data_IF_528473350506
#
_entry.id   IF_528473350506
#
_cell.length_a   1.000
_cell.length_b   1.000
_cell.length_c   1.000
_cell.angle_alpha   90.00
_cell.angle_beta   90.00
_cell.angle_gamma   90.00
#
_symmetry.space_group_name_H-M   'P 1'
#
loop_
_entity.id
_entity.type
_entity.pdbx_description
1 polymer ?
#
# COMPACT_ATOMS: atom_id res chain seq x y z
N UNK A 1 16.38 -90.79 66.55
CA UNK A 1 16.78 -89.80 65.64
C UNK A 1 16.16 -89.63 64.41
N UNK A 2 14.64 -88.67 64.70
CA UNK A 2 14.11 -88.06 63.12
C UNK A 2 14.97 -86.75 63.42
N UNK A 3 15.14 -86.83 61.93
CA UNK A 3 15.59 -85.18 61.55
C UNK A 3 14.58 -84.64 60.45
N UNK A 4 13.90 -83.67 60.50
CA UNK A 4 12.26 -82.71 60.22
C UNK A 4 12.94 -81.35 59.25
N UNK A 5 13.13 -82.36 57.98
CA UNK A 5 13.67 -80.79 56.84
C UNK A 5 12.72 -80.32 56.66
N UNK A 6 12.54 -78.84 57.15
CA UNK A 6 11.73 -78.05 57.05
C UNK A 6 12.31 -77.31 55.67
N UNK A 7 11.17 -77.48 54.56
CA UNK A 7 11.21 -77.46 53.49
C UNK A 7 10.47 -75.49 53.61
N UNK A 8 11.65 -74.58 53.32
CA UNK A 8 11.51 -73.23 53.24
C UNK A 8 10.70 -72.69 52.37
N UNK A 9 9.57 -71.79 52.23
CA UNK A 9 8.84 -71.83 50.91
C UNK A 9 9.59 -70.80 50.88
N UNK A 10 9.84 -70.56 48.94
CA UNK A 10 10.70 -69.24 48.04
C UNK A 10 9.51 -68.26 48.48
N UNK A 11 9.90 -67.21 49.02
CA UNK A 11 9.27 -65.79 49.17
C UNK A 11 9.16 -64.94 47.61
N UNK A 12 7.91 -65.37 47.35
CA UNK A 12 7.51 -64.63 45.81
C UNK A 12 7.36 -63.27 45.79
N UNK A 13 8.28 -62.45 45.75
CA UNK A 13 8.75 -61.12 45.62
C UNK A 13 9.50 -60.56 44.69
N UNK A 14 9.13 -61.20 43.79
CA UNK A 14 9.49 -60.34 42.31
C UNK A 14 8.63 -60.03 41.39
N UNK A 15 7.16 -59.70 42.14
CA UNK A 15 6.09 -59.37 40.96
C UNK A 15 5.66 -57.61 41.37
N UNK A 16 6.10 -57.47 42.65
CA UNK A 16 5.87 -56.15 42.18
C UNK A 16 6.71 -55.09 42.17
N UNK A 17 7.98 -55.44 42.05
CA UNK A 17 9.43 -54.63 41.24
C UNK A 17 9.12 -54.44 39.54
N UNK A 18 8.73 -55.53 38.92
CA UNK A 18 9.14 -55.11 37.77
C UNK A 18 7.20 -54.37 37.26
N UNK A 19 6.02 -54.46 38.12
CA UNK A 19 4.91 -53.40 37.92
C UNK A 19 5.64 -51.79 38.62
N UNK A 20 6.34 -51.47 39.49
CA UNK A 20 7.13 -50.40 39.64
C UNK A 20 8.16 -49.67 38.50
N UNK A 21 9.10 -50.86 37.80
CA UNK A 21 9.80 -50.48 37.15
C UNK A 21 9.31 -50.43 35.72
N UNK A 22 7.89 -51.01 35.58
CA UNK A 22 7.18 -50.50 34.23
C UNK A 22 6.76 -49.20 34.46
N UNK A 23 5.67 -48.73 35.51
CA UNK A 23 5.54 -47.40 35.74
C UNK A 23 6.49 -46.13 35.40
N UNK A 24 7.40 -46.61 36.20
CA UNK A 24 8.15 -45.18 36.50
C UNK A 24 9.00 -45.47 34.55
N UNK A 25 8.83 -46.33 33.92
CA UNK A 25 9.39 -45.66 32.59
C UNK A 25 8.43 -45.10 31.50
N UNK A 26 6.98 -45.47 32.05
CA UNK A 26 5.98 -45.10 31.90
C UNK A 26 5.90 -43.05 31.94
N UNK A 27 6.07 -43.21 33.17
CA UNK A 27 5.72 -41.45 33.73
C UNK A 27 6.81 -40.48 33.13
N UNK A 28 7.85 -40.63 32.34
CA UNK A 28 8.59 -39.62 32.00
C UNK A 28 8.49 -39.46 30.06
N UNK A 29 7.18 -40.67 29.64
CA UNK A 29 6.99 -40.70 28.16
C UNK A 29 6.01 -39.90 28.18
N UNK A 30 5.12 -40.30 29.35
CA UNK A 30 3.46 -39.49 29.46
C UNK A 30 4.22 -37.59 29.41
N UNK A 31 4.61 -37.98 30.08
CA UNK A 31 5.04 -36.16 30.68
C UNK A 31 5.36 -35.66 29.56
N UNK A 32 6.68 -36.23 28.35
CA UNK A 32 7.02 -35.66 27.05
C UNK A 32 6.32 -35.28 26.23
N UNK A 33 5.12 -36.66 26.36
CA UNK A 33 3.86 -36.51 25.68
C UNK A 33 2.98 -35.28 25.41
N UNK A 34 2.78 -35.60 27.28
CA UNK A 34 1.82 -34.24 27.06
C UNK A 34 2.29 -32.69 26.98
N UNK A 35 3.34 -32.90 27.19
CA UNK A 35 4.19 -31.25 26.88
C UNK A 35 4.11 -31.29 25.33
N UNK A 36 4.89 -32.05 24.42
CA UNK A 36 4.33 -32.34 22.81
C UNK A 36 3.38 -31.91 22.52
N UNK A 37 2.20 -32.53 22.96
CA UNK A 37 0.65 -32.12 22.91
C UNK A 37 0.37 -30.75 23.42
N UNK A 38 0.60 -30.00 24.31
CA UNK A 38 0.45 -28.87 24.90
C UNK A 38 1.21 -28.00 23.94
N UNK A 39 2.44 -27.76 23.52
CA UNK A 39 3.30 -26.98 22.60
C UNK A 39 2.87 -27.02 21.49
N UNK A 40 2.24 -28.15 20.66
CA UNK A 40 1.61 -28.46 19.70
C UNK A 40 0.08 -27.35 19.16
N UNK A 41 -0.48 -27.90 20.63
CA UNK A 41 -1.75 -27.00 20.77
C UNK A 41 -1.68 -25.53 20.46
N UNK A 42 -0.40 -25.23 21.62
CA UNK A 42 -0.18 -23.75 21.46
C UNK A 42 0.12 -22.91 20.16
N UNK A 43 1.08 -23.72 19.41
CA UNK A 43 1.45 -23.40 17.95
C UNK A 43 0.18 -23.69 17.14
N UNK A 44 -0.54 -24.48 17.40
CA UNK A 44 -1.90 -24.33 16.37
C UNK A 44 -2.38 -23.26 16.54
N UNK A 45 -3.12 -22.76 17.69
CA UNK A 45 -3.49 -21.82 18.28
C UNK A 45 -3.37 -20.71 17.38
N UNK A 46 -2.01 -20.46 17.95
CA UNK A 46 -0.98 -19.08 17.57
C UNK A 46 -1.36 -18.78 16.01
N UNK A 47 -0.87 -19.96 15.08
CA UNK A 47 -0.57 -19.99 13.78
C UNK A 47 -2.35 -19.61 13.52
N UNK A 48 -3.54 -19.97 13.93
CA UNK A 48 -4.66 -19.93 13.22
C UNK A 48 -4.86 -18.51 13.83
N UNK A 49 -4.74 -18.10 15.19
CA UNK A 49 -4.61 -16.52 15.42
C UNK A 49 -4.30 -15.75 14.66
N UNK A 50 -3.10 -15.64 14.50
CA UNK A 50 -2.44 -15.27 13.11
C UNK A 50 -3.05 -15.35 11.36
N UNK A 51 -3.38 -16.33 11.22
CA UNK A 51 -3.87 -16.32 9.89
C UNK A 51 -5.42 -15.39 10.35
N UNK A 52 -5.74 -15.74 11.32
CA UNK A 52 -7.28 -14.92 10.93
C UNK A 52 -7.13 -13.29 11.19
N UNK A 53 -5.80 -13.23 12.00
CA UNK A 53 -5.00 -11.39 12.08
C UNK A 53 -4.76 -11.17 10.73
N UNK A 54 -4.43 -11.60 9.96
CA UNK A 54 -4.19 -11.67 8.39
C UNK A 54 -4.79 -11.48 7.52
N UNK A 55 -5.82 -12.00 7.41
CA UNK A 55 -7.08 -12.35 6.77
C UNK A 55 -7.97 -11.26 7.00
N UNK A 56 -8.03 -10.42 8.22
CA UNK A 56 -8.64 -9.64 8.34
C UNK A 56 -8.24 -8.27 8.47
N UNK A 57 -7.40 -8.15 8.55
CA UNK A 57 -6.42 -7.09 8.28
C UNK A 57 -6.53 -6.34 6.79
N UNK A 58 -6.95 -4.99 7.19
CA UNK A 58 -7.28 -4.20 5.90
C UNK A 58 -6.57 -2.57 6.19
N UNK A 59 -6.34 -2.39 5.08
CA UNK A 59 -5.57 -0.75 5.30
C UNK A 59 -6.39 0.47 5.95
N UNK A 60 -7.84 0.38 5.62
CA UNK A 60 -8.67 1.00 5.72
C UNK A 60 -8.57 2.62 5.68
N UNK A 61 -8.51 3.39 6.66
CA UNK A 61 -8.24 4.69 6.56
C UNK A 61 -6.75 5.23 6.83
N UNK A 62 -5.41 4.27 7.21
CA UNK A 62 -4.54 4.06 7.25
C UNK A 62 -3.56 4.49 6.48
N UNK A 63 -2.11 4.91 6.83
CA UNK A 63 -0.94 4.87 5.36
C UNK A 63 -0.49 3.37 4.99
N UNK A 64 -0.17 3.43 4.12
CA UNK A 64 0.18 2.91 3.22
C UNK A 64 1.80 2.24 4.18
N UNK A 65 2.40 2.56 5.18
CA UNK A 65 3.49 3.21 5.82
C UNK A 65 3.01 1.99 7.12
N UNK A 66 2.01 2.32 7.47
CA UNK A 66 1.53 1.69 8.64
C UNK A 66 1.12 0.37 8.31
N UNK A 67 0.07 0.06 7.51
CA UNK A 67 -0.28 -1.05 6.96
C UNK A 67 0.78 -1.92 6.27
N UNK A 68 1.85 -1.78 6.14
CA UNK A 68 2.87 -2.58 5.26
C UNK A 68 3.89 -3.27 6.45
N UNK A 69 4.24 -1.97 7.51
CA UNK A 69 4.40 -2.46 9.17
C UNK A 69 4.11 -3.51 9.68
N UNK A 70 2.82 -3.47 9.84
CA UNK A 70 1.67 -4.40 10.38
C UNK A 70 1.88 -6.09 9.75
N UNK A 71 1.84 -5.92 8.45
CA UNK A 71 1.99 -7.06 7.18
C UNK A 71 3.69 -7.51 8.02
N UNK A 72 4.42 -6.92 8.14
CA UNK A 72 5.87 -7.34 8.06
C UNK A 72 6.04 -8.05 9.66
N UNK A 73 5.55 -7.05 10.81
CA UNK A 73 5.43 -7.60 11.91
C UNK A 73 4.49 -9.28 11.66
N UNK A 74 3.20 -9.01 11.51
CA UNK A 74 2.26 -10.43 11.60
C UNK A 74 3.13 -11.38 10.71
N UNK A 75 4.05 -11.43 9.23
CA UNK A 75 4.85 -12.21 8.67
C UNK A 75 6.06 -12.74 9.80
N UNK A 76 6.79 -11.66 10.23
CA UNK A 76 7.98 -12.33 11.13
C UNK A 76 7.59 -13.40 12.10
N UNK A 77 6.32 -12.99 12.65
CA UNK A 77 5.70 -13.80 13.76
C UNK A 77 5.46 -15.33 12.82
N UNK A 78 4.90 -15.66 11.77
CA UNK A 78 4.80 -16.78 11.32
C UNK A 78 6.07 -17.58 10.87
N UNK A 79 7.34 -16.60 10.40
CA UNK A 79 8.41 -17.34 10.06
C UNK A 79 8.87 -17.94 11.55
N UNK A 80 8.90 -17.24 12.82
CA UNK A 80 9.68 -17.22 14.32
C UNK A 80 8.61 -18.39 14.53
N UNK A 81 7.49 -18.83 14.36
CA UNK A 81 6.10 -20.14 14.87
C UNK A 81 6.87 -20.91 13.94
N UNK A 82 7.59 -21.27 13.00
CA UNK A 82 7.81 -22.19 12.33
C UNK A 82 7.12 -22.71 11.00
N UNK A 83 6.12 -21.21 10.58
CA UNK A 83 5.34 -21.54 9.32
C UNK A 83 5.22 -20.17 8.50
N UNK A 84 6.65 -19.92 7.73
CA UNK A 84 6.77 -18.35 7.51
C UNK A 84 5.94 -18.88 6.12
N UNK A 85 5.53 -17.25 5.81
CA UNK A 85 4.75 -17.31 4.45
C UNK A 85 5.78 -17.03 3.29
N UNK A 86 4.97 -17.11 2.09
CA UNK A 86 5.90 -17.67 1.05
C UNK A 86 5.57 -15.82 0.25
N UNK A 87 6.18 -15.33 -0.49
CA UNK A 87 6.28 -14.00 -1.18
C UNK A 87 4.93 -14.07 -1.53
N UNK A 88 4.55 -14.78 -2.44
CA UNK A 88 3.25 -14.60 -3.48
C UNK A 88 2.15 -14.80 -2.46
N UNK A 89 2.26 -15.61 -0.82
CA UNK A 89 0.61 -15.06 -0.40
C UNK A 89 1.00 -14.09 0.57
N UNK A 90 2.25 -13.29 1.02
CA UNK A 90 2.40 -12.39 1.32
C UNK A 90 1.46 -10.50 0.36
N UNK A 91 2.30 -11.18 -0.57
CA UNK A 91 1.85 -10.13 -2.12
C UNK A 91 0.16 -10.18 -2.03
N UNK A 92 -0.68 -11.29 -2.33
CA UNK A 92 -1.52 -11.32 -2.41
C UNK A 92 -2.39 -11.02 -1.11
N UNK A 93 -1.98 -11.04 -0.22
CA UNK A 93 -2.54 -10.44 1.31
C UNK A 93 -2.52 -8.84 1.54
N UNK A 94 -1.01 -8.46 0.72
CA UNK A 94 -1.11 -6.66 0.95
C UNK A 94 -2.00 -6.40 -0.43
N UNK A 95 -2.02 -6.61 -1.19
CA UNK A 95 -2.96 -6.18 -1.84
C UNK A 95 -4.39 -6.56 -1.99
N UNK A 96 -4.88 -7.63 -1.23
CA UNK A 96 -6.19 -7.48 -1.19
C UNK A 96 -6.73 -6.74 0.05
N UNK A 97 -5.87 -6.07 0.84
CA UNK A 97 -6.53 -5.26 1.93
C UNK A 97 -6.36 -3.95 1.35
N UNK A 98 -6.15 -3.47 -0.03
CA UNK A 98 -5.87 -2.21 -0.66
C UNK A 98 -7.20 -2.05 -1.26
N UNK A 99 -7.60 -0.83 -0.93
CA UNK A 99 -9.05 -0.15 -1.87
C UNK A 99 -8.67 -0.27 -2.96
N UNK A 100 -10.15 -0.41 -3.74
CA UNK A 100 -10.07 -0.46 -5.46
C UNK A 100 -9.47 0.56 -6.09
N UNK A 101 -8.99 1.24 -5.58
CA UNK A 101 -7.94 2.38 -6.33
C UNK A 101 -6.51 1.92 -6.62
N UNK A 102 -6.25 0.69 -5.80
CA UNK A 102 -4.82 0.18 -6.35
C UNK A 102 -5.13 -0.84 -7.24
N UNK A 103 -6.34 -1.28 -7.89
CA UNK A 103 -6.55 -2.35 -8.89
C UNK A 103 -5.58 -2.03 -9.98
N UNK A 104 -5.27 -0.82 -10.69
CA UNK A 104 -4.26 -0.95 -11.86
C UNK A 104 -2.83 -1.27 -11.41
N UNK A 105 -2.20 -0.73 -10.31
CA UNK A 105 -0.84 -1.64 -9.55
C UNK A 105 -0.92 -3.03 -9.38
N UNK A 106 -2.34 -3.44 -8.94
CA UNK A 106 -2.24 -5.13 -8.72
C UNK A 106 -2.31 -5.56 -10.46
N UNK A 107 -2.92 -5.08 -11.05
CA UNK A 107 -3.03 -5.54 -12.47
C UNK A 107 -1.65 -5.68 -13.12
N UNK A 108 -0.93 -4.12 -13.12
CA UNK A 108 0.67 -4.63 -13.53
C UNK A 108 1.34 -5.36 -12.92
N UNK A 109 1.65 -5.26 -11.57
CA UNK A 109 2.28 -6.26 -10.94
C UNK A 109 1.58 -8.16 -10.92
N UNK A 110 0.90 -8.11 -11.38
CA UNK A 110 0.27 -9.46 -12.08
C UNK A 110 0.63 -10.11 -13.56
N UNK A 111 0.77 -8.85 -14.06
CA UNK A 111 1.35 -9.13 -15.34
C UNK A 111 3.25 -9.00 -15.81
N UNK A 112 3.56 -9.33 -14.35
CA UNK A 112 5.27 -9.18 -14.13
C UNK A 112 5.48 -10.43 -14.29
N UNK A 113 6.79 -10.85 -15.73
CA UNK A 113 7.50 -11.99 -15.65
C UNK A 113 8.01 -12.27 -14.41
N UNK A 114 8.83 -11.44 -13.87
CA UNK A 114 10.09 -11.46 -12.59
C UNK A 114 9.34 -11.03 -11.31
N UNK A 115 9.48 -11.92 -10.40
CA UNK A 115 9.13 -12.14 -9.33
C UNK A 115 9.70 -10.22 -8.49
N UNK A 116 8.26 -9.75 -7.65
CA UNK A 116 8.32 -8.79 -6.96
C UNK A 116 9.51 -8.94 -6.08
N UNK A 117 10.29 -7.86 -4.96
CA UNK A 117 10.63 -8.05 -3.91
C UNK A 117 9.59 -7.36 -2.70
N UNK A 118 9.81 -7.59 -1.43
CA UNK A 118 8.62 -6.65 -0.66
C UNK A 118 9.02 -5.29 -0.81
N UNK A 119 10.11 -4.77 -0.61
CA UNK A 119 10.98 -3.20 -0.66
C UNK A 119 10.48 -2.82 -1.80
N UNK A 120 10.65 -3.57 -3.07
CA UNK A 120 10.16 -2.97 -4.20
C UNK A 120 8.56 -2.64 -4.59
N UNK A 121 7.47 -3.58 -4.04
CA UNK A 121 6.25 -3.54 -3.69
C UNK A 121 5.51 -2.30 -2.78
N UNK A 122 6.60 -1.62 -1.79
CA UNK A 122 6.10 -1.06 -0.61
C UNK A 122 6.68 0.36 -1.66
N UNK A 123 7.93 0.49 -1.99
CA UNK A 123 7.92 1.73 -2.92
C UNK A 123 6.91 1.79 -3.61
N UNK A 124 6.45 0.79 -4.93
CA UNK A 124 5.45 1.42 -5.57
C UNK A 124 4.23 1.54 -5.16
N UNK A 125 4.30 0.94 -4.34
CA UNK A 125 2.53 1.15 -3.22
C UNK A 125 2.70 3.16 -2.47
N UNK A 126 3.72 3.24 -2.08
CA UNK A 126 3.72 4.58 -1.68
C UNK A 126 4.17 5.74 -3.01
N UNK A 127 4.52 5.25 -3.92
CA UNK A 127 4.40 6.02 -5.27
C UNK A 127 2.92 6.35 -5.55
N UNK A 128 2.25 5.45 -5.23
CA UNK A 128 0.67 5.36 -5.81
C UNK A 128 0.48 5.96 -5.00
N UNK A 129 0.14 6.20 -3.83
CA UNK A 129 -0.68 6.66 -2.80
C UNK A 129 -0.60 8.01 -2.81
N UNK A 130 0.81 8.17 -3.38
CA UNK A 130 1.18 10.07 -3.77
C UNK A 130 0.15 10.26 -4.88
N UNK A 131 0.34 9.40 -6.17
CA UNK A 131 -0.30 9.82 -7.45
C UNK A 131 -1.65 9.92 -6.94
N UNK A 132 -2.57 9.12 -6.23
CA UNK A 132 -3.90 9.08 -5.85
C UNK A 132 -4.12 10.83 -5.49
N UNK A 133 -3.04 10.81 -4.66
CA UNK A 133 -3.81 12.00 -3.24
C UNK A 133 -3.76 13.32 -4.64
N UNK A 134 -2.68 13.04 -5.96
CA UNK A 134 -2.72 14.12 -6.45
C UNK A 134 -3.54 14.25 -7.75
N UNK A 135 -4.26 12.77 -8.14
CA UNK A 135 -4.84 12.39 -9.06
C UNK A 135 -6.65 13.10 -8.76
N UNK A 136 -6.79 13.13 -7.68
CA UNK A 136 -7.98 13.43 -7.49
C UNK A 136 -8.65 14.96 -7.70
N UNK A 137 -9.00 15.63 -8.86
CA UNK A 137 -9.51 16.59 -9.15
C UNK A 137 -10.38 17.11 -7.98
N UNK A 138 -9.92 17.97 -6.83
CA UNK A 138 -10.86 19.10 -6.16
C UNK A 138 -12.14 19.43 -7.64
N UNK A 139 -13.39 19.20 -7.25
CA UNK A 139 -14.47 19.41 -8.24
C UNK A 139 -14.61 20.72 -7.48
N UNK A 140 -13.46 21.86 -7.78
CA UNK A 140 -13.91 23.44 -7.92
C UNK A 140 -14.75 23.45 -9.20
N UNK A 141 -16.11 23.40 -9.25
CA UNK A 141 -17.09 23.39 -9.85
C UNK A 141 -16.38 25.17 -10.76
N UNK A 142 -16.29 25.62 -11.93
CA UNK A 142 -15.35 26.46 -12.41
C UNK A 142 -16.99 26.79 -12.72
N UNK A 143 -17.48 28.06 -12.13
CA UNK A 143 -18.35 28.80 -12.78
C UNK A 143 -17.89 29.59 -13.78
N UNK A 144 -18.39 29.20 -15.01
CA UNK A 144 -18.17 29.65 -16.49
C UNK A 144 -19.25 30.37 -16.53
N UNK A 145 -19.17 31.28 -16.18
CA UNK A 145 -20.08 32.64 -16.35
C UNK A 145 -19.51 33.11 -18.50
N UNK A 146 -20.88 33.06 -19.04
CA UNK A 146 -20.43 32.65 -20.52
C UNK A 146 -20.79 34.70 -20.64
N UNK A 147 -19.56 35.42 -20.66
CA UNK A 147 -19.94 36.90 -21.09
C UNK A 147 -20.60 36.60 -22.70
N UNK A 148 -21.58 36.84 -23.12
CA UNK A 148 -22.15 37.05 -23.94
C UNK A 148 -22.45 38.91 -24.64
N UNK A 149 -21.05 39.04 -25.16
CA UNK A 149 -20.90 40.19 -26.14
C UNK A 149 -22.47 40.41 -27.79
N UNK A 150 -23.46 40.91 -27.06
CA UNK A 150 -24.22 41.07 -27.95
C UNK A 150 -23.85 42.58 -29.07
N UNK A 151 -23.07 42.54 -30.07
CA UNK A 151 -23.12 43.15 -30.66
C UNK A 151 -24.49 43.94 -31.55
N UNK A 152 -24.95 44.91 -31.24
CA UNK A 152 -25.72 45.50 -31.55
C UNK A 152 -25.78 45.69 -32.93
N UNK A 153 -26.73 45.53 -33.61
CA UNK A 153 -27.01 46.27 -34.99
C UNK A 153 -28.70 47.49 -34.97
N UNK A 154 -27.53 48.05 -35.20
CA UNK A 154 -28.76 49.05 -35.09
C UNK A 154 -29.13 49.68 -36.78
N UNK A 155 -30.39 49.89 -36.70
CA UNK A 155 -31.47 50.27 -37.77
C UNK A 155 -31.78 51.63 -37.19
N UNK A 156 -31.56 52.59 -37.93
CA UNK A 156 -32.17 53.92 -38.45
C UNK A 156 -33.86 54.44 -37.55
N UNK A 157 -33.69 55.26 -36.84
CA UNK A 157 -34.40 56.34 -36.68
C UNK A 157 -34.36 57.57 -36.57
N UNK A 158 -34.58 58.50 -37.69
CA UNK A 158 -34.62 60.07 -37.29
C UNK A 158 -35.51 60.84 -36.34
N UNK A 159 -35.14 61.75 -35.68
CA UNK A 159 -35.87 62.50 -35.26
C UNK A 159 -35.48 63.62 -34.36
N UNK A 160 -35.29 65.10 -34.92
CA UNK A 160 -34.46 66.14 -34.65
C UNK A 160 -34.52 66.90 -33.00
N UNK A 161 -33.41 67.72 -33.26
CA UNK A 161 -33.26 68.97 -32.42
C UNK A 161 -33.26 69.11 -31.00
N UNK A 162 -32.40 69.50 -29.87
CA UNK A 162 -32.41 70.70 -29.39
C UNK A 162 -31.37 70.87 -28.54
N UNK A 163 -30.33 71.96 -29.22
CA UNK A 163 -28.95 72.47 -28.29
C UNK A 163 -27.78 72.22 -27.39
N UNK A 164 -26.67 72.60 -28.01
CA UNK A 164 -25.07 72.38 -27.22
C UNK A 164 -24.69 73.02 -25.92
N UNK A 165 -24.15 72.88 -25.06
CA UNK A 165 -23.43 73.48 -24.34
C UNK A 165 -22.30 73.19 -23.70
N UNK A 166 -21.30 73.51 -24.16
CA UNK A 166 -19.37 73.23 -23.19
C UNK A 166 -19.29 73.21 -22.12
N UNK A 167 -18.75 72.04 -21.37
CA UNK A 167 -17.77 72.36 -20.96
C UNK A 167 -16.58 71.34 -20.23
N UNK A 168 -15.81 71.12 -21.35
CA UNK A 168 -14.38 71.04 -20.33
C UNK A 168 -13.83 69.87 -19.06
N UNK A 169 -13.11 68.90 -19.40
CA UNK A 169 -12.47 68.41 -18.53
C UNK A 169 -11.25 66.79 -18.67
N UNK A 170 -10.56 67.07 -19.44
CA UNK A 170 -9.74 65.76 -19.10
C UNK A 170 -8.55 66.48 -18.81
N UNK A 171 -8.14 65.54 -17.62
CA UNK A 171 -6.72 65.58 -17.42
C UNK A 171 -6.27 63.69 -17.55
N UNK A 172 -4.77 63.72 -18.23
CA UNK A 172 -3.72 64.32 -18.52
C UNK A 172 -2.94 63.02 -17.58
N UNK A 173 -2.06 62.28 -18.88
CA UNK A 173 -0.73 61.63 -18.76
C UNK A 173 0.06 61.74 -17.58
N UNK A 174 0.45 60.98 -16.73
CA UNK A 174 2.22 61.40 -15.79
C UNK A 174 2.59 60.09 -16.02
N UNK A 175 3.95 60.15 -16.71
CA UNK A 175 5.07 59.33 -16.73
C UNK A 175 5.94 59.25 -15.48
N UNK A 176 5.92 57.93 -15.30
CA UNK A 176 7.79 58.07 -14.70
C UNK A 176 8.00 56.05 -14.04
N UNK A 177 8.76 55.62 -15.08
CA UNK A 177 10.29 55.41 -14.23
C UNK A 177 9.88 54.40 -13.14
N UNK A 178 10.76 53.22 -12.86
CA UNK A 178 11.59 53.10 -13.62
C UNK A 178 12.49 50.70 -13.25
N UNK A 179 12.67 50.48 -14.70
CA UNK A 179 13.55 49.29 -14.72
C UNK A 179 14.00 48.87 -13.30
N UNK A 180 13.63 46.96 -13.59
CA UNK A 180 14.93 45.83 -13.12
C UNK A 180 14.74 45.03 -14.47
N UNK A 181 15.70 45.25 -14.59
CA UNK A 181 16.58 43.75 -15.88
C UNK A 181 16.72 42.52 -15.28
N UNK A 182 16.21 41.87 -15.52
CA UNK A 182 17.77 39.95 -15.31
C UNK A 182 16.91 39.29 -16.62
N UNK A 183 18.02 39.96 -17.97
CA UNK A 183 18.39 38.99 -18.88
C UNK A 183 19.50 38.22 -18.50
N UNK A 184 19.23 36.81 -18.11
CA UNK A 184 20.29 35.75 -18.72
C UNK A 184 20.38 35.28 -19.56
N UNK A 185 21.76 35.62 -20.87
CA UNK A 185 22.04 34.95 -21.99
C UNK A 185 22.47 33.70 -21.92
N UNK A 186 21.39 32.87 -22.98
CA UNK A 186 21.62 31.88 -23.39
C UNK A 186 21.65 32.09 -25.06
N UNK A 187 23.26 32.26 -25.58
CA UNK A 187 22.91 31.99 -26.89
C UNK A 187 23.25 30.45 -27.09
N UNK A 188 22.27 29.93 -28.34
CA UNK A 188 22.51 28.55 -29.04
C UNK A 188 22.22 28.82 -30.35
N UNK A 189 22.65 30.00 -31.03
CA UNK A 189 22.28 29.49 -32.38
C UNK A 189 22.09 28.14 -33.38
N UNK A 190 21.17 27.48 -33.38
CA UNK A 190 21.44 26.55 -34.50
C UNK A 190 20.51 26.50 -35.45
N UNK A 191 21.20 27.03 -36.74
CA UNK A 191 20.70 26.83 -37.86
C UNK A 191 19.16 25.22 -38.41
N UNK A 192 18.52 25.51 -38.90
CA UNK A 192 18.16 25.23 -39.68
C UNK A 192 17.79 25.17 -41.33
N UNK A 193 18.63 24.26 -41.84
CA UNK A 193 18.54 24.40 -43.55
C UNK A 193 17.68 22.98 -43.79
N UNK A 194 16.49 23.22 -43.89
CA UNK A 194 15.63 22.50 -44.96
C UNK A 194 14.42 22.94 -45.68
N UNK A 195 14.32 23.30 -47.04
CA UNK A 195 13.11 23.58 -47.50
C UNK A 195 13.45 23.18 -48.82
N UNK A 196 13.25 22.08 -49.03
CA UNK A 196 12.18 21.15 -50.32
C UNK A 196 11.74 21.84 -51.24
N UNK A 197 12.22 20.96 -52.68
CA UNK A 197 11.69 20.71 -53.90
C UNK A 197 11.76 21.61 -55.11
N UNK A 198 12.31 20.94 -56.46
CA UNK A 198 11.12 21.13 -57.61
C UNK A 198 11.41 19.89 -58.39
N UNK A 199 10.72 19.18 -59.30
CA UNK A 199 10.60 18.05 -60.19
C UNK A 199 11.45 18.99 -61.10
N UNK A 200 11.81 18.21 -62.48
CA UNK A 200 11.95 18.23 -63.88
C UNK A 200 12.42 17.31 -64.81
N UNK A 201 10.96 16.37 -65.13
CA UNK A 201 10.86 15.97 -66.25
C UNK A 201 12.18 15.36 -66.93
#
# INVERSE_FOLDING_TARGET
MEQTINFLTPHSSFGRDRIALSAMLSLPQSILQSLQTTYANKSRSLIFSLRDTLANLKRDSRSISEYMKDIKSISNVFASSGSPLSNEELFIKMLSGLGSEYKELYAAIRTRDNPISFEELYDKLLAHEIFIKHSEPKLENPIITSQFHQKSINPHSKSRNSNPSNNSKGPMQNTSTNQHTNSFQNSNSFHPNNRSNQQRV
#
